data_IF_300723271961
#
_entry.id   IF_300723271961
#
_cell.length_a   1.000
_cell.length_b   1.000
_cell.length_c   1.000
_cell.angle_alpha   90.00
_cell.angle_beta   90.00
_cell.angle_gamma   90.00
#
_symmetry.space_group_name_H-M   'P 1'
#
loop_
_entity.id
_entity.type
_entity.pdbx_description
1 polymer ?
#
# COMPACT_ATOMS: atom_id res chain seq x y z
N UNK A 1 8.08 -3.23 31.78
CA UNK A 1 8.74 -3.36 30.27
C UNK A 1 8.08 -1.94 30.17
N UNK A 2 8.80 -0.88 29.26
CA UNK A 2 8.15 0.37 28.68
C UNK A 2 7.61 0.51 28.05
N UNK A 3 6.29 1.36 28.10
CA UNK A 3 5.47 1.55 27.40
C UNK A 3 5.86 2.00 25.83
N UNK A 4 5.01 1.33 24.51
CA UNK A 4 5.43 1.61 23.45
C UNK A 4 5.70 3.14 22.94
N UNK A 5 5.03 3.82 23.52
CA UNK A 5 4.86 5.26 23.40
C UNK A 5 5.76 6.25 23.60
N UNK A 6 6.54 5.78 25.05
CA UNK A 6 7.65 5.90 25.87
C UNK A 6 9.49 5.79 25.42
N UNK A 7 9.13 4.58 24.52
CA UNK A 7 10.08 3.97 23.32
C UNK A 7 10.14 4.40 21.79
N UNK A 8 8.69 5.18 21.46
CA UNK A 8 8.56 5.49 19.89
C UNK A 8 7.85 6.81 20.25
N UNK A 9 8.61 8.17 19.07
CA UNK A 9 7.87 9.35 19.45
C UNK A 9 7.18 8.60 18.12
N UNK A 10 5.55 9.34 17.73
CA UNK A 10 4.74 9.47 16.44
C UNK A 10 4.86 10.50 16.14
N UNK A 11 5.01 10.84 14.71
CA UNK A 11 4.63 12.05 14.44
C UNK A 11 3.51 11.66 13.17
N UNK A 12 2.99 12.92 12.56
CA UNK A 12 2.02 12.96 11.18
C UNK A 12 3.47 13.86 10.05
N UNK A 13 4.07 12.67 9.48
CA UNK A 13 5.26 12.86 8.49
C UNK A 13 4.60 13.57 7.11
N UNK A 14 3.45 13.12 6.90
CA UNK A 14 2.82 13.63 6.02
C UNK A 14 0.91 14.10 6.05
N UNK A 15 0.59 14.50 6.51
CA UNK A 15 -0.57 15.24 6.70
C UNK A 15 -1.60 14.72 5.66
N UNK A 16 -2.94 13.48 5.84
CA UNK A 16 -3.46 12.95 4.54
C UNK A 16 -3.66 14.06 3.80
N UNK A 17 -3.38 14.34 2.34
CA UNK A 17 -3.69 15.21 1.62
C UNK A 17 -4.32 14.11 -0.03
N UNK A 18 -5.26 14.70 -0.63
CA UNK A 18 -5.28 14.53 -2.09
C UNK A 18 -3.82 15.00 -3.20
N UNK A 19 -3.47 14.14 -3.46
CA UNK A 19 -2.41 14.46 -4.45
C UNK A 19 -2.98 14.16 -5.76
N UNK A 20 -2.51 14.97 -7.11
CA UNK A 20 -3.13 14.79 -8.80
C UNK A 20 -1.63 14.60 -8.88
N UNK A 21 -1.03 13.75 -9.59
CA UNK A 21 0.09 13.33 -10.07
C UNK A 21 1.35 14.31 -10.20
N UNK A 22 1.24 14.68 -8.57
CA UNK A 22 2.52 15.51 -7.94
C UNK A 22 3.01 15.18 -6.87
N UNK A 23 3.84 16.22 -5.83
CA UNK A 23 4.92 15.53 -4.80
C UNK A 23 4.39 16.63 -3.74
N UNK A 24 4.49 16.11 -2.36
CA UNK A 24 4.22 17.12 -1.64
C UNK A 24 5.33 16.65 -0.22
N UNK A 25 6.21 17.62 0.30
CA UNK A 25 7.25 17.17 1.61
C UNK A 25 6.21 18.13 2.90
N UNK A 26 6.41 16.74 4.03
CA UNK A 26 5.76 17.09 5.17
C UNK A 26 6.44 18.08 5.51
N UNK A 27 6.41 18.10 7.15
CA UNK A 27 7.41 18.99 8.06
C UNK A 27 8.53 17.98 8.52
N UNK A 28 9.74 19.07 8.45
CA UNK A 28 10.69 18.80 8.41
C UNK A 28 11.18 18.00 10.71
N UNK A 29 11.39 17.04 10.86
CA UNK A 29 11.76 16.64 12.48
C UNK A 29 12.62 16.61 12.48
N UNK A 30 12.96 16.80 13.98
CA UNK A 30 14.79 16.79 14.45
C UNK A 30 14.39 15.18 14.73
N UNK A 31 16.25 14.54 14.21
CA UNK A 31 16.82 13.69 14.73
C UNK A 31 17.92 13.51 16.09
N UNK A 32 17.96 14.65 16.25
CA UNK A 32 19.38 14.52 16.93
C UNK A 32 19.10 14.29 18.57
N UNK A 33 17.89 13.63 18.80
CA UNK A 33 17.63 12.84 19.96
C UNK A 33 17.41 11.57 19.83
N UNK A 34 17.48 11.53 18.76
CA UNK A 34 17.49 10.05 18.17
C UNK A 34 18.15 9.65 17.74
N UNK A 35 18.08 7.67 17.72
CA UNK A 35 19.00 7.15 16.92
C UNK A 35 18.71 6.42 15.24
N UNK A 36 16.89 6.37 15.42
CA UNK A 36 16.45 5.70 14.40
C UNK A 36 14.99 6.39 14.39
N UNK A 37 14.89 6.04 12.89
CA UNK A 37 13.78 6.58 12.11
C UNK A 37 13.17 5.54 11.87
N UNK A 38 11.41 5.41 11.62
CA UNK A 38 10.96 4.88 10.28
C UNK A 38 10.17 5.47 9.70
N UNK A 39 9.82 6.11 7.94
CA UNK A 39 8.66 7.01 7.52
C UNK A 39 8.23 5.86 6.83
N UNK A 40 6.21 5.82 6.95
CA UNK A 40 5.50 4.88 6.36
C UNK A 40 4.55 5.61 5.47
N UNK A 41 4.71 5.19 4.26
CA UNK A 41 3.54 5.63 3.65
C UNK A 41 2.22 4.65 3.38
N UNK A 42 1.34 5.45 3.84
CA UNK A 42 -0.41 4.64 3.33
C UNK A 42 -0.84 5.79 2.29
N UNK A 43 -1.39 4.21 1.35
CA UNK A 43 -2.14 4.86 0.12
C UNK A 43 -3.55 4.27 -0.05
N UNK A 44 -4.49 4.85 -0.87
CA UNK A 44 -5.76 3.88 -1.16
C UNK A 44 -6.29 4.14 -2.14
N UNK A 45 -6.99 3.13 -3.32
CA UNK A 45 -7.97 4.12 -4.41
C UNK A 45 -6.77 4.05 -5.36
N UNK A 46 -5.52 3.52 -5.96
CA UNK A 46 -4.72 3.51 -6.95
C UNK A 46 -5.07 2.53 -8.04
N UNK A 47 -5.63 3.30 -9.25
CA UNK A 47 -5.72 2.62 -10.31
C UNK A 47 -3.94 1.71 -10.87
N UNK A 48 -4.24 1.05 -11.68
CA UNK A 48 -3.38 -0.26 -12.49
C UNK A 48 -2.56 1.05 -13.48
N UNK A 49 -1.07 0.16 -13.17
CA UNK A 49 0.04 1.00 -13.94
C UNK A 49 0.73 2.47 -13.16
N UNK A 50 -0.30 2.81 -12.15
CA UNK A 50 -0.31 4.14 -11.24
C UNK A 50 1.38 3.66 -10.01
N UNK A 51 1.82 4.54 -9.95
CA UNK A 51 2.69 4.53 -8.42
C UNK A 51 2.77 5.80 -7.54
N UNK A 52 2.86 5.52 -6.39
CA UNK A 52 2.78 6.20 -5.71
C UNK A 52 4.72 5.77 -4.37
N UNK A 53 5.50 6.90 -4.56
CA UNK A 53 6.78 6.55 -3.66
C UNK A 53 6.64 7.70 -2.58
N UNK A 54 7.41 7.28 -1.27
CA UNK A 54 7.95 8.11 -0.08
C UNK A 54 9.80 8.04 -0.58
N UNK A 55 9.41 9.04 -0.10
CA UNK A 55 11.62 9.75 0.00
C UNK A 55 11.51 10.10 1.11
N UNK A 56 13.03 10.36 1.63
CA UNK A 56 13.43 10.95 3.00
C UNK A 56 13.84 12.28 2.77
N UNK A 57 13.57 13.58 2.76
CA UNK A 57 14.56 14.52 2.77
C UNK A 57 15.14 14.86 3.92
N UNK A 58 16.32 15.54 3.97
CA UNK A 58 17.27 15.62 4.89
C UNK A 58 17.10 17.38 5.08
N UNK A 59 17.30 17.90 6.28
CA UNK A 59 17.76 19.34 6.08
C UNK A 59 17.80 19.81 7.30
N UNK A 60 18.97 20.78 7.28
CA UNK A 60 19.48 21.32 8.84
C UNK A 60 18.61 21.90 9.50
N UNK A 61 17.26 22.43 9.19
CA UNK A 61 16.53 22.69 10.25
C UNK A 61 15.15 22.74 9.99
N UNK A 62 14.35 23.11 11.02
CA UNK A 62 12.79 22.94 10.71
C UNK A 62 12.01 23.56 9.47
N UNK A 63 12.96 24.51 8.80
CA UNK A 63 12.50 25.24 8.26
C UNK A 63 13.03 24.94 6.36
N UNK A 64 13.40 23.94 6.30
CA UNK A 64 13.80 23.15 5.07
C UNK A 64 15.33 23.69 4.37
N UNK A 65 15.81 24.21 5.67
CA UNK A 65 17.06 24.80 5.21
C UNK A 65 18.23 23.88 4.63
N UNK A 66 18.74 24.09 3.16
CA UNK A 66 19.43 23.37 2.45
C UNK A 66 18.97 21.82 1.95
N UNK A 67 17.92 21.78 2.27
CA UNK A 67 17.02 20.12 2.09
C UNK A 67 17.36 19.55 0.99
N UNK A 68 17.76 18.49 0.59
CA UNK A 68 17.84 17.99 0.30
C UNK A 68 17.67 16.10 0.21
N UNK A 69 17.18 15.79 -0.91
CA UNK A 69 17.11 13.96 -0.86
C UNK A 69 18.46 12.97 -0.29
N UNK A 70 17.56 12.20 0.93
CA UNK A 70 18.95 11.64 1.34
C UNK A 70 18.65 10.36 -0.08
N UNK A 71 19.98 10.09 -0.42
CA UNK A 71 20.61 9.16 -1.41
C UNK A 71 19.96 7.67 -0.80
N UNK A 72 19.29 6.80 -1.77
CA UNK A 72 18.91 5.71 -0.99
C UNK A 72 17.73 4.96 -0.22
N UNK A 73 17.30 6.53 0.43
CA UNK A 73 16.15 6.67 1.18
C UNK A 73 14.69 6.79 0.36
N UNK A 74 14.32 5.74 -0.47
CA UNK A 74 13.18 5.88 -1.51
C UNK A 74 12.64 4.11 -1.35
N UNK A 75 11.32 3.91 -1.60
CA UNK A 75 10.57 3.01 -1.48
C UNK A 75 9.08 3.14 -2.31
N UNK A 76 8.94 2.60 -3.45
CA UNK A 76 7.58 2.82 -3.99
C UNK A 76 6.84 1.92 -4.19
N UNK A 77 5.44 2.12 -4.05
CA UNK A 77 4.54 1.19 -4.54
C UNK A 77 3.89 1.31 -5.92
N UNK A 78 3.98 0.16 -6.40
CA UNK A 78 3.66 -0.21 -7.66
C UNK A 78 1.98 -0.50 -7.49
N UNK A 79 0.75 0.09 -8.11
CA UNK A 79 -0.25 -0.56 -8.59
C UNK A 79 -0.20 -1.99 -8.38
N UNK A 80 -1.46 -3.10 -7.47
CA UNK A 80 -1.65 -4.30 -8.13
C UNK A 80 -0.57 -5.25 -7.66
N UNK A 81 0.65 -4.73 -7.09
CA UNK A 81 2.09 -5.40 -7.05
C UNK A 81 2.43 -5.16 -5.51
N UNK A 82 2.65 -6.68 -4.67
CA UNK A 82 2.32 -6.56 -3.30
C UNK A 82 1.42 -5.73 -2.64
N UNK A 83 0.56 -5.82 -2.76
CA UNK A 83 -1.07 -5.15 -2.43
C UNK A 83 -1.33 -5.68 -1.55
N UNK A 84 -1.78 -5.45 -0.22
CA UNK A 84 -2.87 -5.77 1.15
C UNK A 84 -4.26 -6.08 0.60
N UNK A 85 -4.94 -5.43 -0.18
CA UNK A 85 -6.18 -5.36 -0.52
C UNK A 85 -6.79 -4.94 -2.23
N UNK A 86 -7.68 -5.29 -2.88
CA UNK A 86 -7.58 -4.59 -4.15
C UNK A 86 -8.79 -4.95 -4.59
N UNK A 87 -9.33 -4.57 -5.93
CA UNK A 87 -10.63 -4.72 -6.91
C UNK A 87 -10.32 -5.02 -7.62
N UNK A 88 -11.11 -6.13 -8.52
CA UNK A 88 -11.36 -6.19 -9.80
C UNK A 88 -12.68 -6.07 -10.67
N UNK A 89 -12.82 -5.01 -11.29
CA UNK A 89 -14.38 -4.67 -11.48
C UNK A 89 -14.60 -5.42 -12.69
N UNK A 90 -15.76 -6.34 -13.30
CA UNK A 90 -15.73 -7.18 -14.32
C UNK A 90 -16.43 -6.33 -15.18
N UNK A 91 -16.02 -6.29 -16.83
CA UNK A 91 -17.71 -5.80 -17.36
C UNK A 91 -17.78 -6.25 -18.65
N UNK A 92 -18.36 -6.93 -18.86
CA UNK A 92 -18.43 -7.90 -20.01
C UNK A 92 -17.11 -8.81 -20.51
N UNK A 93 -16.95 -9.33 -19.89
CA UNK A 93 -15.55 -10.55 -19.95
C UNK A 93 -16.13 -11.38 -21.10
N UNK A 94 -14.54 -11.37 -21.53
CA UNK A 94 -14.69 -12.35 -22.90
C UNK A 94 -14.04 -13.23 -23.00
N UNK A 95 -14.39 -14.66 -23.47
CA UNK A 95 -13.99 -16.26 -23.40
C UNK A 95 -12.09 -15.67 -23.30
N UNK A 96 -11.54 -16.64 -22.62
CA UNK A 96 -10.15 -16.67 -22.74
C UNK A 96 -9.52 -15.76 -22.09
N UNK A 97 -10.25 -14.30 -21.39
CA UNK A 97 -9.62 -13.26 -20.89
C UNK A 97 -9.02 -14.26 -19.54
N UNK A 98 -7.88 -13.17 -18.98
CA UNK A 98 -7.23 -14.12 -17.85
C UNK A 98 -6.98 -12.68 -16.64
N UNK A 99 -6.85 -13.42 -15.47
CA UNK A 99 -6.43 -12.99 -14.28
C UNK A 99 -5.30 -13.62 -13.73
N UNK A 100 -4.20 -13.08 -13.54
CA UNK A 100 -3.40 -14.15 -12.87
C UNK A 100 -3.01 -13.45 -11.57
N UNK A 101 -2.97 -13.99 -10.49
CA UNK A 101 -3.14 -13.88 -9.25
C UNK A 101 -1.88 -14.44 -7.95
N UNK A 102 -1.11 -14.01 -8.15
CA UNK A 102 0.00 -14.70 -7.03
C UNK A 102 0.91 -15.29 -7.82
N UNK A 103 0.45 -15.76 -9.21
CA UNK A 103 0.88 -16.44 -9.89
C UNK A 103 -0.18 -17.96 -10.19
N UNK A 104 -0.87 -17.89 -9.56
CA UNK A 104 -2.36 -18.54 -10.09
C UNK A 104 -2.96 -17.73 -11.38
N UNK A 105 -2.34 -18.70 -12.74
CA UNK A 105 -3.90 -18.26 -13.56
C UNK A 105 -5.28 -18.86 -13.38
N UNK A 106 -6.01 -17.75 -13.84
CA UNK A 106 -7.47 -17.67 -13.86
C UNK A 106 -7.94 -17.55 -15.10
N UNK A 107 -8.90 -18.25 -15.87
CA UNK A 107 -9.50 -17.83 -17.20
C UNK A 107 -11.22 -18.28 -17.23
N UNK A 108 -11.76 -16.90 -18.19
CA UNK A 108 -12.74 -17.13 -18.22
C UNK A 108 -13.17 -18.01 -19.31
N UNK A 109 -14.22 -18.81 -18.84
CA UNK A 109 -15.03 -20.03 -19.84
C UNK A 109 -16.57 -19.38 -20.37
N UNK A 110 -16.62 -19.42 -21.45
CA UNK A 110 -17.85 -19.14 -22.38
C UNK A 110 -19.15 -19.74 -21.08
N UNK A 111 -19.51 -20.92 -20.97
CA UNK A 111 -20.41 -21.54 -20.05
C UNK A 111 -19.93 -22.30 -18.87
N UNK A 112 -19.11 -22.75 -18.81
CA UNK A 112 -18.41 -23.51 -17.30
C UNK A 112 -17.21 -22.58 -16.63
N UNK A 113 -17.67 -23.74 -15.00
CA UNK A 113 -16.70 -23.03 -13.97
C UNK A 113 -15.91 -24.24 -13.45
N UNK A 114 -14.74 -24.17 -14.08
CA UNK A 114 -13.84 -25.59 -14.17
C UNK A 114 -12.89 -25.17 -12.71
N UNK A 115 -12.98 -25.28 -11.24
CA UNK A 115 -12.37 -25.30 -10.24
C UNK A 115 -10.84 -25.69 -10.08
N UNK A 116 -10.45 -26.63 -10.61
CA UNK A 116 -9.30 -27.50 -10.89
C UNK A 116 -8.68 -26.99 -11.99
N UNK A 117 -9.17 -26.45 -12.89
CA UNK A 117 -8.10 -25.72 -14.30
C UNK A 117 -8.55 -24.19 -14.05
N UNK A 118 -9.10 -23.72 -12.99
CA UNK A 118 -9.16 -22.72 -12.65
C UNK A 118 -10.01 -21.65 -13.52
N UNK A 119 -10.86 -22.47 -13.86
CA UNK A 119 -12.08 -21.73 -15.26
C UNK A 119 -13.28 -21.52 -14.58
N UNK A 120 -13.37 -19.95 -14.73
CA UNK A 120 -14.78 -19.45 -14.46
C UNK A 120 -15.81 -19.26 -15.42
N UNK A 121 -17.45 -19.47 -15.33
CA UNK A 121 -18.06 -19.13 -16.21
C UNK A 121 -18.29 -17.87 -16.78
N UNK A 122 -18.22 -17.16 -17.70
CA UNK A 122 -19.10 -15.88 -18.55
C UNK A 122 -20.17 -16.09 -18.89
N UNK A 123 -20.93 -17.34 -18.56
CA UNK A 123 -22.61 -17.14 -19.20
C UNK A 123 -23.48 -15.96 -18.66
N UNK A 124 -23.38 -15.67 -17.78
CA UNK A 124 -24.41 -14.38 -17.24
C UNK A 124 -23.94 -12.84 -17.53
N UNK A 125 -24.64 -12.11 -16.44
CA UNK A 125 -24.15 -10.50 -16.24
C UNK A 125 -22.49 -10.63 -15.82
N UNK A 126 -22.19 -9.25 -15.61
CA UNK A 126 -20.85 -8.96 -15.25
C UNK A 126 -20.90 -9.28 -13.17
N UNK A 127 -21.93 -9.26 -12.66
CA UNK A 127 -22.43 -9.84 -11.07
C UNK A 127 -22.24 -11.40 -11.27
N UNK A 128 -22.37 -12.01 -12.06
CA UNK A 128 -22.93 -13.41 -11.85
C UNK A 128 -21.31 -13.91 -12.18
N UNK A 129 -20.51 -13.31 -13.31
CA UNK A 129 -18.90 -13.51 -13.95
C UNK A 129 -18.37 -13.50 -12.90
N UNK A 130 -18.47 -11.98 -11.83
CA UNK A 130 -17.51 -11.86 -10.43
C UNK A 130 -17.52 -13.41 -9.39
N UNK A 131 -18.87 -13.41 -9.98
CA UNK A 131 -19.18 -14.67 -8.07
C UNK A 131 -19.03 -15.64 -8.92
N UNK A 132 -19.14 -16.57 -9.65
CA UNK A 132 -18.31 -17.50 -10.91
C UNK A 132 -16.76 -17.31 -10.13
N UNK A 133 -15.82 -16.40 -10.64
CA UNK A 133 -14.66 -15.95 -10.32
C UNK A 133 -14.38 -16.26 -8.56
N UNK A 134 -15.38 -15.27 -7.78
CA UNK A 134 -14.90 -15.60 -6.81
C UNK A 134 -14.88 -16.89 -5.95
N UNK A 135 -15.77 -17.84 -6.40
CA UNK A 135 -15.99 -19.29 -6.53
C UNK A 135 -14.32 -19.80 -6.49
N UNK A 136 -13.98 -19.79 -8.11
CA UNK A 136 -12.52 -20.52 -8.11
C UNK A 136 -11.31 -19.93 -7.11
N UNK A 137 -11.59 -18.49 -6.79
CA UNK A 137 -10.54 -18.24 -5.95
C UNK A 137 -11.01 -18.67 -4.72
N UNK A 138 -11.71 -19.05 -4.11
CA UNK A 138 -11.59 -19.10 -2.70
C UNK A 138 -11.98 -20.84 -2.13
N UNK A 139 -11.53 -21.47 -3.55
CA UNK A 139 -11.29 -22.82 -3.16
C UNK A 139 -10.40 -23.18 -2.54
N UNK A 140 -10.54 -23.93 -1.58
CA UNK A 140 -9.37 -24.43 -0.56
C UNK A 140 -8.02 -25.33 -1.00
N UNK A 141 -8.70 -26.03 -2.22
CA UNK A 141 -7.57 -26.96 -3.05
C UNK A 141 -7.02 -25.80 -4.08
N UNK A 142 -7.44 -25.29 -4.97
CA UNK A 142 -6.76 -25.05 -6.05
C UNK A 142 -6.84 -23.10 -6.30
N UNK A 143 -8.07 -22.28 -5.31
CA UNK A 143 -7.98 -21.10 -5.26
C UNK A 143 -6.73 -20.56 -4.41
N UNK A 144 -6.56 -19.11 -4.11
CA UNK A 144 -5.81 -18.64 -4.06
C UNK A 144 -5.19 -18.35 -2.20
N UNK A 145 -4.44 -18.97 -1.80
CA UNK A 145 -3.52 -19.47 -0.37
C UNK A 145 -3.90 -18.18 0.03
N UNK A 146 -4.60 -17.63 1.16
CA UNK A 146 -4.76 -16.92 2.32
C UNK A 146 -5.59 -15.56 1.60
N UNK A 147 -6.15 -15.90 0.36
CA UNK A 147 -6.83 -14.87 0.25
C UNK A 147 -8.35 -14.88 0.68
N UNK A 148 -9.25 -13.60 0.84
CA UNK A 148 -10.68 -13.88 0.79
C UNK A 148 -11.02 -12.90 0.14
N UNK A 149 -12.17 -13.96 -1.46
CA UNK A 149 -12.48 -13.11 -2.19
C UNK A 149 -14.01 -12.82 -2.47
N UNK A 150 -14.55 -12.20 -2.71
CA UNK A 150 -16.03 -11.47 -2.60
C UNK A 150 -16.23 -10.51 -3.76
N UNK A 151 -17.74 -10.80 -4.00
CA UNK A 151 -18.28 -10.30 -5.50
C UNK A 151 -19.10 -9.31 -4.77
N UNK A 152 -19.60 -7.87 -5.30
CA UNK A 152 -20.36 -6.93 -5.20
C UNK A 152 -20.52 -6.14 -6.63
N UNK A 153 -21.87 -6.35 -7.43
CA UNK A 153 -22.31 -5.98 -8.70
C UNK A 153 -21.18 -5.71 -9.66
N UNK A 154 -20.30 -7.03 -9.79
CA UNK A 154 -19.05 -7.34 -10.35
C UNK A 154 -17.87 -6.81 -10.50
N UNK A 155 -17.88 -6.18 -8.93
CA UNK A 155 -17.01 -5.96 -8.26
C UNK A 155 -16.45 -7.34 -7.10
N UNK A 156 -15.05 -7.84 -7.94
CA UNK A 156 -14.66 -8.77 -6.66
C UNK A 156 -13.67 -8.07 -6.28
N UNK A 157 -13.76 -8.48 -4.49
CA UNK A 157 -12.31 -7.16 -3.62
C UNK A 157 -11.56 -8.90 -3.24
N UNK A 158 -10.46 -8.76 -3.22
CA UNK A 158 -9.65 -9.14 -2.58
C UNK A 158 -9.14 -8.81 -1.14
N UNK A 159 -8.76 -9.49 -0.03
CA UNK A 159 -8.52 -9.03 1.06
C UNK A 159 -7.77 -10.38 1.66
N UNK A 160 -6.50 -10.04 2.48
CA UNK A 160 -5.78 -11.08 2.53
C UNK A 160 -6.43 -11.48 4.05
N UNK A 161 -6.25 -12.84 4.27
CA UNK A 161 -7.11 -13.71 5.23
C UNK A 161 -6.09 -13.20 6.99
N UNK A 162 -5.08 -12.78 6.52
CA UNK A 162 -4.02 -12.37 7.77
C UNK A 162 -3.54 -11.02 7.29
N UNK A 163 -4.10 -10.17 7.59
CA UNK A 163 -3.79 -8.65 7.54
C UNK A 163 -1.97 -8.50 7.74
N UNK A 164 -1.29 -8.09 6.70
CA UNK A 164 0.34 -7.77 6.75
C UNK A 164 0.82 -8.98 6.47
N UNK A 165 0.34 -10.47 6.48
CA UNK A 165 1.18 -11.45 6.55
C UNK A 165 1.32 -11.91 4.79
N UNK A 166 0.14 -11.69 3.77
CA UNK A 166 0.40 -11.65 2.47
C UNK A 166 -0.39 -10.67 1.79
N UNK A 167 0.53 -10.74 0.43
CA UNK A 167 0.16 -9.57 -0.46
C UNK A 167 -0.09 -9.98 -1.72
N UNK A 168 -0.91 -8.99 -2.35
CA UNK A 168 -1.37 -9.54 -3.77
C UNK A 168 -0.74 -8.87 -4.96
N UNK A 169 -0.37 -9.68 -5.85
CA UNK A 169 0.28 -9.54 -6.70
C UNK A 169 -0.89 -9.87 -8.21
N UNK A 170 -1.23 -9.31 -9.06
CA UNK A 170 -2.74 -9.46 -10.07
C UNK A 170 -1.75 -8.79 -11.67
N UNK A 171 -2.06 -9.43 -12.23
CA UNK A 171 -3.04 -8.94 -13.55
C UNK A 171 -3.54 -9.42 -14.46
N UNK A 172 -3.88 -8.77 -15.17
CA UNK A 172 -4.92 -8.97 -16.63
C UNK A 172 -4.66 -9.18 -17.92
N UNK A 173 -5.08 -9.71 -18.97
CA UNK A 173 -5.31 -9.33 -20.32
C UNK A 173 -6.12 -9.30 -20.94
N UNK A 174 -7.44 -8.76 -20.63
CA UNK A 174 -8.31 -8.00 -21.05
C UNK A 174 -8.56 -6.98 -20.29
N UNK A 175 -9.06 -6.12 -21.25
CA UNK A 175 -9.48 -4.69 -21.14
C UNK A 175 -10.88 -4.46 -20.35
N UNK A 176 -11.65 -5.79 -20.20
CA UNK A 176 -13.14 -5.68 -19.97
C UNK A 176 -12.82 -6.24 -18.09
N UNK A 177 -11.34 -6.55 -17.48
CA UNK A 177 -11.11 -6.44 -16.36
C UNK A 177 -10.51 -5.42 -15.79
N UNK A 178 -10.67 -4.64 -14.81
CA UNK A 178 -10.04 -3.04 -14.48
C UNK A 178 -9.87 -3.58 -12.85
N UNK A 179 -8.61 -3.43 -13.15
CA UNK A 179 -7.72 -3.58 -11.36
C UNK A 179 -7.62 -2.52 -10.72
N UNK A 180 -7.68 -2.50 -9.39
CA UNK A 180 -7.21 -0.99 -8.44
C UNK A 180 -7.03 -1.72 -7.60
N UNK A 181 -5.68 -0.91 -6.36
CA UNK A 181 -5.19 -1.38 -5.35
C UNK A 181 -6.35 -0.71 -4.79
N UNK A 182 -6.90 -1.03 -3.36
CA UNK A 182 -7.72 -0.54 -1.95
C UNK A 182 -6.63 0.03 -1.23
N UNK A 183 -5.96 -0.45 -0.75
CA UNK A 183 -4.61 -0.59 0.18
C UNK A 183 -3.70 -1.11 0.02
N UNK A 184 -2.55 0.07 -0.01
CA UNK A 184 -0.58 -0.65 0.13
C UNK A 184 -0.01 0.17 1.15
N UNK A 185 0.66 -0.29 1.23
CA UNK A 185 1.73 0.44 2.23
C UNK A 185 3.63 0.27 2.09
N UNK A 186 4.00 1.22 2.50
CA UNK A 186 5.54 1.02 2.10
C UNK A 186 6.27 1.85 3.36
N UNK A 187 7.53 1.54 3.77
CA UNK A 187 7.93 2.27 4.88
C UNK A 187 9.88 2.18 4.58
N UNK A 188 10.41 3.09 4.87
CA UNK A 188 11.65 3.32 5.08
C UNK A 188 12.56 3.45 6.37
N UNK A 189 13.14 2.28 6.66
CA UNK A 189 13.73 2.68 8.10
C UNK A 189 15.49 3.07 7.67
N UNK A 190 15.61 4.37 9.05
CA UNK A 190 17.09 5.01 8.99
C UNK A 190 17.31 4.86 9.68
N UNK A 191 19.17 5.05 10.14
CA UNK A 191 19.45 5.36 11.09
C UNK A 191 20.20 6.64 11.26
N UNK A 192 19.98 7.08 12.28
CA UNK A 192 20.46 8.78 12.12
C UNK A 192 22.04 9.40 11.93
N UNK A 193 22.83 8.23 11.79
CA UNK A 193 24.14 8.28 10.81
C UNK A 193 23.95 8.36 9.52
N UNK A 194 22.54 8.11 9.07
CA UNK A 194 22.79 8.28 7.27
C UNK A 194 22.67 9.58 6.82
N UNK A 195 22.08 10.34 7.81
CA UNK A 195 22.51 12.18 7.60
C UNK A 195 23.80 12.31 7.05
N UNK A 196 23.63 13.54 6.08
CA UNK A 196 24.70 14.71 5.50
C UNK A 196 25.33 15.12 6.88
N UNK A 197 26.63 15.18 6.85
CA UNK A 197 27.03 16.05 8.27
C UNK A 197 26.56 17.67 7.76
N UNK A 198 26.14 17.64 9.35
CA UNK A 198 25.46 19.28 9.70
C UNK A 198 23.86 18.95 9.55
N UNK A 199 23.42 17.65 8.63
CA UNK A 199 21.52 17.78 8.57
C UNK A 199 21.09 17.12 10.21
N UNK A 200 20.37 17.65 10.46
CA UNK A 200 19.55 17.13 11.81
C UNK A 200 18.12 17.10 11.78
N UNK A 201 17.51 17.02 10.86
CA UNK A 201 15.82 16.98 10.89
C UNK A 201 16.04 16.25 9.16
N UNK A 202 14.80 15.58 9.27
CA UNK A 202 14.00 14.84 8.24
C UNK A 202 12.78 15.20 7.90
N UNK A 203 12.40 15.06 6.70
CA UNK A 203 10.91 15.08 6.54
C UNK A 203 10.65 13.70 5.28
N UNK A 204 9.26 13.60 4.98
CA UNK A 204 8.85 12.31 4.23
C UNK A 204 8.29 13.51 2.80
N UNK A 205 8.32 13.08 2.20
CA UNK A 205 8.15 13.47 0.84
C UNK A 205 7.51 12.30 0.04
N UNK A 206 6.43 12.50 -0.62
CA UNK A 206 5.38 11.39 -1.13
C UNK A 206 5.34 11.80 -2.62
N UNK A 207 5.39 11.22 -3.94
CA UNK A 207 5.41 11.74 -4.77
C UNK A 207 4.46 10.31 -5.68
N UNK A 208 3.03 11.14 -6.51
CA UNK A 208 2.57 10.18 -6.83
C UNK A 208 2.24 10.50 -8.35
N UNK A 209 1.73 9.40 -9.50
CA UNK A 209 1.19 9.82 -10.89
C UNK A 209 -0.03 9.50 -10.68
N UNK A 210 -0.83 9.11 -9.57
CA UNK A 210 -2.51 8.86 -9.63
C UNK A 210 -2.71 10.44 -8.82
N UNK A 211 -4.73 10.67 -8.98
CA UNK A 211 -5.21 10.99 -7.81
C UNK A 211 -6.00 10.68 -6.84
N UNK A 212 -4.96 10.53 -5.73
CA UNK A 212 -5.30 9.77 -4.54
C UNK A 212 -4.83 10.10 -3.69
N UNK A 213 -5.84 10.07 -2.26
CA UNK A 213 -5.25 10.77 -0.64
C UNK A 213 -4.20 9.23 -0.60
N UNK A 214 -3.18 10.55 -0.21
CA UNK A 214 -1.55 10.07 0.49
C UNK A 214 -1.64 10.32 1.64
N UNK A 215 -0.75 9.62 2.80
CA UNK A 215 -0.31 10.30 3.94
C UNK A 215 0.77 9.48 4.41
N UNK A 216 1.78 10.46 4.94
CA UNK A 216 2.81 9.62 5.83
C UNK A 216 2.64 9.56 7.34
N UNK A 217 3.23 8.55 8.08
CA UNK A 217 3.69 8.69 9.62
C UNK A 217 5.19 8.25 9.62
N UNK A 218 5.47 9.36 10.46
CA UNK A 218 6.78 9.41 11.15
C UNK A 218 6.68 9.01 12.30
N UNK A 219 7.70 7.66 12.68
CA UNK A 219 8.24 6.96 13.61
C UNK A 219 9.93 7.45 14.11
N UNK A 220 9.97 7.76 15.12
CA UNK A 220 11.56 8.28 15.94
C UNK A 220 11.80 7.46 17.00
N UNK A 221 13.11 6.77 17.00
CA UNK A 221 13.28 5.78 18.01
C UNK A 221 14.59 5.73 18.17
N UNK A 222 15.07 5.20 19.62
CA UNK A 222 16.39 4.85 19.76
C UNK A 222 16.62 6.10 20.49
N UNK A 223 15.78 6.63 21.43
CA UNK A 223 16.13 8.45 22.19
C UNK A 223 17.08 8.36 22.99
N UNK A 224 17.54 9.54 23.32
CA UNK A 224 18.69 9.76 24.29
C UNK A 224 17.85 10.20 25.59
N UNK A 225 16.96 10.92 25.50
CA UNK A 225 15.87 11.28 26.48
C UNK A 225 14.67 11.09 26.29
N UNK A 226 13.78 11.18 27.81
CA UNK A 226 12.18 10.82 27.79
C UNK A 226 11.60 11.42 26.64
N UNK A 227 10.82 10.53 25.82
CA UNK A 227 9.61 11.02 25.07
C UNK A 227 8.19 11.58 25.59
N UNK A 228 7.82 12.71 25.46
CA UNK A 228 6.41 13.16 25.91
C UNK A 228 6.27 13.27 24.74
N UNK A 229 5.22 12.26 24.31
CA UNK A 229 4.39 12.36 23.52
C UNK A 229 3.44 13.58 23.32
N UNK A 230 3.20 14.22 22.56
CA UNK A 230 1.72 15.34 22.46
C UNK A 230 0.95 15.20 21.15
N UNK A 231 -0.40 14.40 21.58
CA UNK A 231 -0.59 13.99 20.68
C UNK A 231 -2.76 14.74 20.84
N UNK A 232 -3.55 14.47 20.26
CA UNK A 232 -4.75 15.34 20.19
C UNK A 232 -5.79 14.20 21.13
N UNK A 233 -5.28 13.05 21.20
CA UNK A 233 -6.12 12.17 22.30
C UNK A 233 -5.07 11.01 22.41
N UNK A 234 -5.53 10.07 23.39
CA UNK A 234 -4.44 9.00 23.79
C UNK A 234 -5.66 7.80 25.04
N UNK A 235 -5.21 6.59 24.95
CA UNK A 235 -5.34 6.40 26.03
C UNK A 235 -4.53 4.61 25.89
N UNK A 236 -4.22 4.37 27.76
CA UNK A 236 -3.65 2.92 28.08
C UNK A 236 -4.42 2.34 28.31
N UNK A 237 -4.69 0.81 28.22
CA UNK A 237 -4.87 -0.31 28.91
C UNK A 237 -3.68 -0.85 29.43
#
# INVERSE_FOLDING_TARGET
MNKLYEALKVDIGLAPVSLATTNKTGEYFCLADYRKAIAILQIAGMAATKTAKIEVYEATNAEAGSAALLTGATATITANTLVASMTLTLATVLNSHTVTINGLLFTAHTDTTTVADREFSISGNDTADATELCVCINDPTYGVPGCTASSAAGVVTLISTVPGAVVFTVTETGATITLATLHAQAYIELDALSLTASFTHIAAKITTDATIVVGAVLLRGGQRKEISQKIGASASV
#
